data_IF_625285012577
#
_entry.id   IF_625285012577
#
_cell.length_a   1.000
_cell.length_b   1.000
_cell.length_c   1.000
_cell.angle_alpha   90.00
_cell.angle_beta   90.00
_cell.angle_gamma   90.00
#
_symmetry.space_group_name_H-M   'P 1'
#
loop_
_entity.id
_entity.type
_entity.pdbx_description
1 polymer ?
#
# COMPACT_ATOMS: atom_id res chain seq x y z
N UNK A 1 8.76 -6.40 -56.21
CA UNK A 1 8.44 -7.77 -55.31
C UNK A 1 9.25 -7.90 -54.33
N UNK A 2 10.39 -8.73 -54.38
CA UNK A 2 11.49 -8.77 -53.84
C UNK A 2 11.82 -7.42 -52.81
N UNK A 3 12.11 -6.97 -53.57
CA UNK A 3 12.63 -5.12 -53.50
C UNK A 3 11.41 -4.66 -52.96
N UNK A 4 10.38 -4.70 -52.80
CA UNK A 4 9.32 -4.26 -52.05
C UNK A 4 9.44 -4.64 -51.03
N UNK A 5 9.37 -6.17 -50.41
CA UNK A 5 9.43 -6.69 -49.23
C UNK A 5 10.67 -6.52 -48.50
N UNK A 6 12.00 -6.46 -49.32
CA UNK A 6 12.96 -5.89 -48.14
C UNK A 6 12.98 -4.51 -48.03
N UNK A 7 11.95 -3.70 -48.54
CA UNK A 7 11.89 -2.20 -47.98
C UNK A 7 10.97 -2.27 -46.91
N UNK A 8 9.81 -2.91 -46.84
CA UNK A 8 9.16 -3.52 -45.17
C UNK A 8 9.65 -3.87 -44.66
N UNK A 9 10.76 -4.92 -44.62
CA UNK A 9 11.22 -4.99 -43.55
C UNK A 9 12.20 -4.43 -42.98
N UNK A 10 12.63 -3.48 -43.52
CA UNK A 10 13.77 -2.63 -42.92
C UNK A 10 13.09 -1.29 -42.14
N UNK A 11 11.62 -1.03 -43.17
CA UNK A 11 10.61 0.28 -42.18
C UNK A 11 10.26 -0.57 -41.37
N UNK A 12 10.14 -1.52 -41.06
CA UNK A 12 9.74 -2.28 -39.77
C UNK A 12 10.52 -2.38 -38.45
N UNK A 13 11.83 -2.55 -39.04
CA UNK A 13 13.20 -2.65 -37.82
C UNK A 13 13.70 -1.32 -37.42
N UNK A 14 13.03 0.00 -38.69
CA UNK A 14 13.35 1.11 -38.19
C UNK A 14 12.36 1.81 -37.32
N UNK A 15 11.03 1.09 -37.18
CA UNK A 15 9.97 0.99 -36.04
C UNK A 15 10.23 0.69 -35.04
N UNK A 16 10.64 -0.78 -35.27
CA UNK A 16 10.87 -1.52 -33.56
C UNK A 16 11.99 -0.55 -32.96
N UNK A 17 13.12 -0.05 -33.84
CA UNK A 17 14.39 0.45 -33.27
C UNK A 17 13.85 2.13 -32.46
N UNK A 18 13.30 2.71 -32.79
CA UNK A 18 12.39 3.78 -32.62
C UNK A 18 11.55 3.53 -31.45
N UNK A 19 10.64 2.52 -31.07
CA UNK A 19 10.42 2.21 -30.15
C UNK A 19 11.20 2.08 -29.01
N UNK A 20 11.73 1.22 -29.24
CA UNK A 20 12.64 0.33 -28.55
C UNK A 20 13.76 2.15 -27.75
N UNK A 21 13.97 2.86 -28.53
CA UNK A 21 14.74 3.89 -27.78
C UNK A 21 13.88 4.90 -26.83
N UNK A 22 12.60 4.93 -27.73
CA UNK A 22 11.61 5.65 -26.59
C UNK A 22 10.84 4.67 -25.34
N UNK A 23 10.89 3.70 -24.97
CA UNK A 23 11.01 3.32 -24.19
C UNK A 23 12.02 3.48 -22.89
N UNK A 24 13.33 2.82 -23.96
CA UNK A 24 14.55 3.19 -23.26
C UNK A 24 14.73 4.85 -22.64
N UNK A 25 14.37 5.37 -23.33
CA UNK A 25 14.30 7.00 -22.31
C UNK A 25 12.88 6.84 -21.25
N UNK A 26 11.71 6.52 -21.70
CA UNK A 26 11.55 6.28 -20.73
C UNK A 26 11.32 5.97 -19.62
N UNK A 27 12.18 4.43 -19.67
CA UNK A 27 12.73 3.50 -18.61
C UNK A 27 13.89 4.46 -17.91
N UNK A 28 14.62 4.89 -18.61
CA UNK A 28 16.27 6.04 -17.93
C UNK A 28 15.52 6.96 -17.24
N UNK A 29 14.10 7.89 -17.34
CA UNK A 29 13.52 8.91 -16.79
C UNK A 29 13.02 8.14 -15.52
N UNK A 30 12.03 7.40 -15.25
CA UNK A 30 11.51 6.23 -14.30
C UNK A 30 12.82 5.92 -13.32
N UNK A 31 13.43 5.34 -13.53
CA UNK A 31 14.59 4.63 -13.14
C UNK A 31 15.69 6.19 -12.21
N UNK A 32 15.53 7.43 -12.89
CA UNK A 32 16.19 7.98 -12.31
C UNK A 32 15.23 9.01 -11.57
N UNK A 33 14.15 9.14 -11.79
CA UNK A 33 12.91 9.58 -10.53
C UNK A 33 12.58 8.22 -9.10
N UNK A 34 13.12 7.03 -9.57
CA UNK A 34 13.29 5.96 -8.70
C UNK A 34 13.88 6.71 -7.81
N UNK A 35 15.14 6.62 -7.84
CA UNK A 35 16.59 6.67 -7.24
C UNK A 35 16.46 8.35 -6.50
N UNK A 36 15.36 9.66 -7.02
CA UNK A 36 15.77 10.55 -6.27
C UNK A 36 14.99 10.46 -5.01
N UNK A 37 13.93 9.51 -5.36
CA UNK A 37 12.47 9.39 -4.30
C UNK A 37 13.69 8.42 -3.01
N UNK A 38 14.13 7.64 -3.63
CA UNK A 38 15.14 6.19 -2.65
C UNK A 38 15.90 7.58 -1.67
N UNK A 39 16.24 8.19 -2.34
CA UNK A 39 17.55 8.92 -2.00
C UNK A 39 16.77 10.33 -0.75
N UNK A 40 15.33 10.54 -1.17
CA UNK A 40 14.77 11.55 0.04
C UNK A 40 14.16 10.15 0.93
N UNK A 41 13.95 9.24 0.85
CA UNK A 41 13.31 8.64 2.31
C UNK A 41 14.47 7.92 3.07
N UNK A 42 15.74 7.73 2.22
CA UNK A 42 17.24 7.50 3.31
C UNK A 42 17.15 9.16 4.01
N UNK A 43 17.47 10.03 3.33
CA UNK A 43 17.29 11.51 4.61
C UNK A 43 16.07 11.68 5.45
N UNK A 44 14.81 11.12 4.99
CA UNK A 44 13.82 11.46 6.22
C UNK A 44 13.97 10.65 7.29
N UNK A 45 14.36 9.26 6.90
CA UNK A 45 15.01 8.04 8.43
C UNK A 45 16.05 8.26 9.24
N UNK A 46 17.03 9.20 8.14
CA UNK A 46 17.83 9.89 8.71
C UNK A 46 17.34 10.93 9.91
N UNK A 47 16.15 11.55 8.92
CA UNK A 47 15.79 13.07 10.53
C UNK A 47 14.84 12.10 10.88
N UNK A 48 13.88 11.27 11.16
CA UNK A 48 13.34 10.54 11.90
C UNK A 48 14.54 10.14 12.74
N UNK A 49 15.50 9.72 12.79
CA UNK A 49 16.61 8.57 13.85
C UNK A 49 17.25 9.84 14.30
N UNK A 50 17.42 10.83 14.01
CA UNK A 50 17.64 12.04 15.02
C UNK A 50 16.88 12.44 15.85
N UNK A 51 15.31 12.88 15.49
CA UNK A 51 14.67 13.31 15.82
C UNK A 51 14.37 12.34 17.30
N UNK A 52 14.34 11.21 16.85
CA UNK A 52 14.03 10.03 18.09
C UNK A 52 14.88 10.04 19.24
N UNK A 53 16.53 10.47 19.15
CA UNK A 53 17.54 10.35 19.76
C UNK A 53 17.41 12.25 20.60
N UNK A 54 16.78 12.82 20.87
CA UNK A 54 16.73 13.56 21.89
C UNK A 54 15.51 13.59 22.71
N UNK A 55 16.36 13.04 23.86
CA UNK A 55 15.72 13.17 25.24
C UNK A 55 14.94 14.21 26.24
N UNK A 56 13.75 14.55 25.32
CA UNK A 56 13.27 15.82 26.02
C UNK A 56 12.97 15.35 27.50
N UNK A 57 13.89 15.78 28.65
CA UNK A 57 13.73 15.79 30.06
C UNK A 57 12.61 15.65 30.99
N UNK A 58 11.48 14.80 30.60
CA UNK A 58 10.51 15.01 31.71
C UNK A 58 10.84 14.49 33.16
N UNK A 59 10.34 15.21 34.42
CA UNK A 59 10.45 15.22 35.23
C UNK A 59 9.40 14.06 36.26
N UNK A 60 9.66 12.58 36.58
CA UNK A 60 9.09 11.78 37.08
C UNK A 60 8.26 12.44 38.72
N UNK A 61 7.40 11.92 39.55
CA UNK A 61 7.52 10.80 40.87
C UNK A 61 6.55 10.40 40.52
N UNK A 62 7.39 8.83 41.11
CA UNK A 62 6.39 7.89 41.94
C UNK A 62 5.23 7.12 41.08
N UNK A 63 5.88 5.74 41.38
CA UNK A 63 5.23 4.62 41.90
C UNK A 63 5.31 3.67 43.23
N UNK A 64 4.62 3.58 43.97
CA UNK A 64 4.38 2.24 43.78
C UNK A 64 3.18 1.17 44.28
N UNK A 65 2.26 0.43 43.57
CA UNK A 65 2.56 -1.15 43.95
C UNK A 65 1.86 -1.80 43.38
N UNK A 66 2.57 -3.14 42.53
CA UNK A 66 2.74 -4.38 42.28
C UNK A 66 0.94 -5.03 41.72
N UNK A 67 0.83 -6.22 41.29
CA UNK A 67 0.07 -6.65 39.87
C UNK A 67 -1.03 -7.76 40.08
N UNK A 68 -1.99 -7.85 39.35
CA UNK A 68 -1.54 -9.10 38.65
C UNK A 68 -2.38 -8.85 36.92
N UNK A 69 -2.14 -9.08 35.92
CA UNK A 69 -2.74 -9.18 34.06
C UNK A 69 -2.85 -10.85 34.78
N UNK A 70 -3.51 -10.98 33.78
CA UNK A 70 -4.50 -10.22 32.71
C UNK A 70 -5.96 -10.36 32.15
N UNK A 71 -6.61 -9.51 31.83
CA UNK A 71 -7.36 -8.91 31.49
C UNK A 71 -7.51 -9.03 30.00
N UNK A 72 -8.21 -9.41 28.85
CA UNK A 72 -8.57 -9.09 27.62
C UNK A 72 -9.11 -7.43 27.40
N UNK A 73 -8.32 -7.05 26.62
CA UNK A 73 -8.62 -5.27 26.15
C UNK A 73 -10.51 -5.71 25.54
N UNK A 74 -11.52 -5.19 26.61
CA UNK A 74 -12.33 -5.32 26.07
C UNK A 74 -13.01 -4.66 24.62
N UNK A 75 -12.83 -5.08 23.63
CA UNK A 75 -13.22 -4.12 22.32
C UNK A 75 -14.03 -3.19 22.50
N UNK A 76 -13.83 -1.48 22.86
CA UNK A 76 -14.82 -0.40 23.05
C UNK A 76 -15.36 0.14 22.22
N UNK A 77 -16.56 -0.29 21.64
CA UNK A 77 -17.48 0.44 20.74
C UNK A 77 -16.40 0.91 19.17
N UNK A 78 -16.93 0.26 17.99
CA UNK A 78 -16.71 0.81 16.94
C UNK A 78 -18.17 0.79 16.39
N UNK A 79 -18.55 2.30 15.75
CA UNK A 79 -19.96 1.89 14.31
C UNK A 79 -19.97 1.27 14.09
N UNK A 80 -21.17 0.27 14.49
CA UNK A 80 -21.86 -1.45 13.66
C UNK A 80 -22.40 -1.04 11.85
N UNK A 81 -21.42 -0.55 11.45
CA UNK A 81 -21.87 -0.69 10.35
C UNK A 81 -21.83 -1.85 9.49
N UNK A 82 -22.59 -2.57 9.35
CA UNK A 82 -23.08 -3.76 9.09
C UNK A 82 -22.24 -3.88 7.78
N UNK A 83 -21.02 -4.45 7.93
CA UNK A 83 -20.56 -4.50 6.93
C UNK A 83 -20.37 -5.93 6.63
N UNK A 84 -20.68 -6.56 5.09
CA UNK A 84 -19.86 -8.00 4.24
C UNK A 84 -19.34 -8.80 4.92
N UNK A 85 -19.74 -10.13 4.96
CA UNK A 85 -18.74 -10.81 5.75
C UNK A 85 -16.86 -10.49 4.99
N UNK A 86 -17.34 -10.11 3.46
CA UNK A 86 -16.06 -9.85 2.73
C UNK A 86 -15.24 -8.44 3.54
N UNK A 87 -16.44 -7.36 3.68
CA UNK A 87 -15.25 -6.39 3.78
C UNK A 87 -15.18 -5.90 5.71
N UNK A 88 -15.92 -7.00 6.16
CA UNK A 88 -15.34 -7.15 7.38
C UNK A 88 -13.91 -7.74 7.57
N UNK A 89 -13.19 -8.74 6.59
CA UNK A 89 -12.08 -9.24 6.79
C UNK A 89 -11.28 -8.68 5.84
N UNK A 90 -11.55 -7.54 4.71
CA UNK A 90 -10.57 -7.04 4.71
C UNK A 90 -9.87 -5.35 5.88
N UNK A 91 -11.38 -5.39 6.64
CA UNK A 91 -10.62 -4.02 7.75
C UNK A 91 -10.36 -4.48 8.15
N UNK A 92 -10.23 -6.17 8.69
CA UNK A 92 -9.29 -6.84 10.09
C UNK A 92 -7.90 -6.85 9.24
N UNK A 93 -7.64 -6.73 8.18
CA UNK A 93 -6.77 -7.73 7.26
C UNK A 93 -6.15 -6.04 7.16
N UNK A 94 -6.51 -5.17 7.08
CA UNK A 94 -6.02 -3.57 6.73
C UNK A 94 -5.54 -2.89 8.33
N UNK A 95 -6.03 -3.37 9.53
CA UNK A 95 -5.49 -3.33 10.83
C UNK A 95 -5.21 -3.56 11.33
N UNK A 96 -4.68 -5.19 10.78
CA UNK A 96 -3.30 -5.89 11.41
C UNK A 96 -2.46 -5.53 10.27
N UNK A 97 -2.69 -4.80 9.29
CA UNK A 97 -1.66 -4.38 8.59
C UNK A 97 -1.07 -2.91 9.00
N UNK A 98 -1.87 -2.39 9.43
CA UNK A 98 -1.28 -0.40 9.85
C UNK A 98 -0.98 0.08 9.46
N UNK A 99 -0.06 0.42 9.72
CA UNK A 99 1.14 1.61 8.20
C UNK A 99 1.35 1.22 7.25
N UNK A 100 1.48 -0.15 7.48
CA UNK A 100 2.11 -0.58 6.33
C UNK A 100 1.29 -0.54 4.99
N UNK A 101 0.18 -0.34 5.63
CA UNK A 101 -0.95 -1.57 4.64
C UNK A 101 -1.16 -2.26 3.52
N UNK A 102 -1.75 -2.57 2.55
CA UNK A 102 -1.87 -4.38 2.21
C UNK A 102 -2.50 -3.72 0.25
N UNK A 103 -1.43 -4.46 -0.39
CA UNK A 103 -1.60 -4.26 -1.94
C UNK A 103 -3.44 -4.88 -2.35
N UNK A 104 -3.55 -4.39 -3.19
CA UNK A 104 -4.92 -4.97 -3.77
C UNK A 104 -4.65 -6.54 -4.10
N UNK A 105 -3.66 -7.42 -4.23
CA UNK A 105 -3.39 -9.00 -4.12
C UNK A 105 -3.48 -9.42 -3.05
N UNK A 106 -2.67 -8.41 -1.76
CA UNK A 106 -2.95 -9.53 -0.73
C UNK A 106 -4.28 -9.13 0.33
N UNK A 107 -4.89 -8.12 -0.36
CA UNK A 107 -6.68 -8.35 -0.28
C UNK A 107 -7.50 -9.21 -0.62
N UNK A 108 -6.83 -9.41 -1.98
CA UNK A 108 -7.85 -10.87 -2.38
C UNK A 108 -7.78 -12.03 -1.73
N UNK A 109 -5.69 -12.15 -1.35
CA UNK A 109 -5.41 -13.05 -0.67
C UNK A 109 -5.97 -13.49 0.68
N UNK A 110 -6.46 -12.38 1.56
CA UNK A 110 -6.86 -12.42 2.66
C UNK A 110 -8.53 -12.82 2.29
N UNK A 111 -9.28 -12.58 1.46
CA UNK A 111 -10.53 -12.93 1.04
C UNK A 111 -10.30 -13.97 0.80
N UNK A 112 -9.93 -14.72 -0.19
CA UNK A 112 -9.35 -16.20 -0.48
C UNK A 112 -9.27 -17.36 0.46
N UNK A 113 -8.87 -16.63 1.40
CA UNK A 113 -8.18 -17.48 3.26
C UNK A 113 -9.66 -17.41 3.65
N UNK A 114 -10.34 -16.71 3.47
CA UNK A 114 -11.45 -16.93 4.33
C UNK A 114 -12.86 -17.44 3.40
N UNK A 115 -12.28 -18.13 2.89
CA UNK A 115 -13.44 -19.01 1.60
C UNK A 115 -14.29 -18.23 1.08
N UNK A 116 -13.86 -17.19 0.16
CA UNK A 116 -14.68 -16.16 -0.76
C UNK A 116 -14.43 -16.30 -1.90
N UNK A 117 -15.20 -15.37 -2.80
CA UNK A 117 -14.87 -15.34 -4.07
C UNK A 117 -14.35 -14.05 -4.48
N UNK A 118 -13.40 -14.10 -6.11
CA UNK A 118 -12.77 -12.74 -5.50
C UNK A 118 -13.36 -11.59 -5.79
N UNK A 119 -14.76 -12.05 -6.83
CA UNK A 119 -16.26 -11.11 -7.18
C UNK A 119 -16.58 -10.35 -5.33
N UNK A 120 -16.53 -10.98 -4.70
CA UNK A 120 -16.76 -10.60 -3.08
C UNK A 120 -15.56 -9.72 -2.36
N UNK A 121 -14.52 -10.04 -2.97
CA UNK A 121 -13.32 -9.04 -2.57
C UNK A 121 -13.72 -7.84 -3.64
N UNK A 122 -13.74 -7.41 -4.74
CA UNK A 122 -13.50 -6.39 -5.23
C UNK A 122 -15.24 -5.45 -5.01
N UNK A 123 -16.05 -6.40 -4.95
CA UNK A 123 -17.54 -5.53 -4.15
C UNK A 123 -17.09 -5.04 -2.80
N UNK A 124 -16.53 -5.80 -1.89
CA UNK A 124 -16.38 -5.43 -0.80
C UNK A 124 -15.07 -4.41 -0.53
N UNK A 125 -14.02 -3.85 -1.89
CA UNK A 125 -13.35 -3.04 -2.37
C UNK A 125 -13.99 -1.29 -2.61
N UNK A 126 -15.08 -1.75 -3.73
CA UNK A 126 -15.57 -0.90 -4.00
C UNK A 126 -17.02 -0.11 -2.83
N UNK A 127 -17.30 -0.59 -2.03
CA UNK A 127 -17.90 -0.89 -0.72
C UNK A 127 -17.50 0.24 0.08
N UNK A 128 -16.22 -0.27 0.57
CA UNK A 128 -15.24 0.36 1.78
C UNK A 128 -14.86 1.67 1.12
N UNK A 129 -14.55 1.65 -0.02
CA UNK A 129 -13.91 3.00 -0.78
C UNK A 129 -15.50 3.88 -0.43
N UNK A 130 -16.59 3.49 -1.47
CA UNK A 130 -17.72 4.28 -1.40
C UNK A 130 -18.06 4.75 0.46
N UNK A 131 -17.67 4.46 1.53
CA UNK A 131 -18.07 4.29 2.87
C UNK A 131 -16.84 5.21 3.37
N UNK A 132 -15.63 5.32 2.81
CA UNK A 132 -14.60 5.97 3.13
C UNK A 132 -13.72 5.35 4.56
N UNK A 133 -13.81 4.14 4.59
CA UNK A 133 -13.06 3.45 5.28
C UNK A 133 -12.16 2.47 4.84
N UNK A 134 -11.70 3.07 3.70
CA UNK A 134 -10.35 2.80 3.24
C UNK A 134 -9.62 3.38 2.15
N UNK A 135 -8.81 4.02 1.94
CA UNK A 135 -8.03 5.32 1.39
C UNK A 135 -6.70 3.75 0.26
N UNK A 136 -7.33 4.05 -0.88
CA UNK A 136 -6.36 3.90 -1.65
C UNK A 136 -5.28 4.57 -2.21
N UNK A 137 -3.84 4.54 -2.35
CA UNK A 137 -2.72 4.85 -2.27
C UNK A 137 -2.21 4.56 -4.04
N UNK A 138 -2.49 5.24 -4.96
CA UNK A 138 -2.22 5.05 -6.52
C UNK A 138 -1.09 4.95 -6.31
N UNK A 139 -0.16 5.62 -5.91
CA UNK A 139 1.49 5.95 -5.88
C UNK A 139 2.19 4.69 -5.41
N UNK A 140 1.50 4.25 -3.75
CA UNK A 140 2.06 3.09 -3.63
C UNK A 140 1.54 2.04 -3.87
N UNK A 141 0.35 1.70 -4.77
CA UNK A 141 -0.36 0.59 -4.57
C UNK A 141 -1.55 0.09 -3.56
N UNK A 142 -1.27 0.84 -2.70
CA UNK A 142 -1.63 0.07 -1.10
C UNK A 142 -2.92 0.55 -0.98
N UNK A 143 -3.55 -0.10 -0.07
CA UNK A 143 -4.81 0.12 0.34
C UNK A 143 -4.65 0.47 2.44
N UNK A 144 -4.93 1.05 2.78
CA UNK A 144 -5.03 1.38 4.24
C UNK A 144 -6.39 1.81 5.15
N UNK A 145 -6.53 1.11 5.90
CA UNK A 145 -7.45 1.16 6.71
C UNK A 145 -8.04 2.76 7.11
N UNK A 146 -8.56 3.44 7.11
CA UNK A 146 -8.76 5.08 7.50
C UNK A 146 -9.42 3.94 8.99
N UNK A 147 -9.22 5.33 10.01
CA UNK A 147 -9.83 5.18 11.29
C UNK A 147 -10.86 5.37 11.34
N UNK A 148 -12.21 4.95 11.84
CA UNK A 148 -13.07 5.55 12.07
C UNK A 148 -13.30 6.87 12.77
N UNK A 149 -13.28 8.04 12.53
CA UNK A 149 -13.72 8.58 13.50
C UNK A 149 -14.37 8.81 14.79
#
# INVERSE_FOLDING_TARGET
MFNDLRSAVRRIEEEIDKVVEEQNRFLRSTASRLAVLYLQKERMEELLAKAGTEPVPMPSPVTPTSPPTPAKPVRTGAPSVVLGRAATVIVEALERAGEAGLSGTELNDAVRDAKMSKDASEKAKTRLKRLGLVRHDELARRWYALPPA
#
